data_IF_261812870333
#
_entry.id   IF_261812870333
#
_cell.length_a   1.000
_cell.length_b   1.000
_cell.length_c   1.000
_cell.angle_alpha   90.00
_cell.angle_beta   90.00
_cell.angle_gamma   90.00
#
_symmetry.space_group_name_H-M   'P 1'
#
loop_
_entity.id
_entity.type
_entity.pdbx_description
1 polymer ?
#
# COMPACT_ATOMS: atom_id res chain seq x y z
N UNK A 1 15.16 14.59 -13.70
CA UNK A 1 13.56 14.56 -14.59
C UNK A 1 12.90 13.10 -13.26
N UNK A 2 11.76 13.88 -13.27
CA UNK A 2 11.33 12.40 -12.59
C UNK A 2 9.81 12.43 -13.33
N UNK A 3 9.26 11.55 -13.87
CA UNK A 3 8.61 11.20 -14.89
C UNK A 3 7.24 11.17 -14.41
N UNK A 4 6.29 11.76 -14.12
CA UNK A 4 5.10 11.46 -13.13
C UNK A 4 3.55 12.08 -13.96
N UNK A 5 2.51 10.79 -13.46
CA UNK A 5 1.84 11.28 -13.80
C UNK A 5 0.92 12.34 -12.86
N UNK A 6 0.14 13.75 -14.25
CA UNK A 6 0.37 14.84 -13.10
C UNK A 6 -1.66 15.15 -13.22
N UNK A 7 -2.03 14.23 -15.19
CA UNK A 7 -3.38 14.95 -15.00
C UNK A 7 -4.07 14.16 -15.28
N UNK A 8 -5.50 13.91 -14.79
CA UNK A 8 -6.25 13.21 -14.32
C UNK A 8 -7.47 13.12 -15.08
N UNK A 9 -7.96 12.40 -15.41
CA UNK A 9 -8.98 11.85 -16.55
C UNK A 9 -10.16 12.21 -15.38
N UNK A 10 -11.50 12.54 -15.72
CA UNK A 10 -12.87 12.41 -15.14
C UNK A 10 -12.92 10.31 -14.57
N UNK A 11 -13.18 10.34 -13.61
CA UNK A 11 -13.29 8.92 -13.51
C UNK A 11 -11.80 7.72 -13.84
N UNK A 12 -10.80 8.52 -13.76
CA UNK A 12 -9.26 7.93 -13.94
C UNK A 12 -9.20 6.55 -13.74
N UNK A 13 -9.40 6.34 -12.33
CA UNK A 13 -9.33 4.54 -11.74
C UNK A 13 -9.86 3.56 -12.66
N UNK A 14 -10.98 3.92 -13.43
CA UNK A 14 -11.78 3.05 -14.65
C UNK A 14 -11.14 2.95 -16.07
N UNK A 15 -10.44 4.35 -16.26
CA UNK A 15 -9.80 4.09 -17.52
C UNK A 15 -8.45 3.73 -17.34
N UNK A 16 -7.72 3.39 -16.39
CA UNK A 16 -6.48 3.03 -15.74
C UNK A 16 -6.58 1.81 -15.74
N UNK A 17 -7.89 1.12 -15.28
CA UNK A 17 -7.85 -0.37 -15.32
C UNK A 17 -7.98 -0.90 -16.66
N UNK A 18 -7.87 -0.24 -18.11
CA UNK A 18 -8.13 -0.27 -18.70
C UNK A 18 -6.39 -0.66 -19.65
N UNK A 19 -5.84 0.25 -18.81
CA UNK A 19 -4.34 0.20 -19.08
C UNK A 19 -3.26 0.17 -17.75
N UNK A 20 -3.44 -1.36 -17.95
CA UNK A 20 -2.24 -1.47 -16.39
C UNK A 20 -1.22 -1.21 -16.65
N UNK A 21 -0.32 -0.68 -17.47
CA UNK A 21 0.85 -0.36 -17.22
C UNK A 21 0.63 1.12 -16.67
N UNK A 22 -0.43 1.88 -16.66
CA UNK A 22 -0.69 3.37 -16.34
C UNK A 22 -1.71 3.45 -15.09
N UNK A 23 -2.01 1.99 -14.56
CA UNK A 23 -2.50 2.07 -13.12
C UNK A 23 -1.56 1.50 -12.67
N UNK A 24 -0.49 0.59 -12.71
CA UNK A 24 0.39 0.29 -11.87
C UNK A 24 1.41 1.52 -11.71
N UNK A 25 1.84 2.36 -12.96
CA UNK A 25 2.47 3.39 -12.96
C UNK A 25 2.18 4.12 -11.74
N UNK A 26 0.91 4.64 -11.93
CA UNK A 26 -0.01 5.63 -10.71
C UNK A 26 0.44 4.98 -9.59
N UNK A 27 0.12 3.64 -9.44
CA UNK A 27 0.01 3.26 -7.94
C UNK A 27 0.87 3.54 -7.03
N UNK A 28 2.35 2.98 -8.12
CA UNK A 28 3.72 3.24 -7.29
C UNK A 28 3.77 4.78 -6.91
N UNK A 29 3.50 5.74 -8.24
CA UNK A 29 3.77 6.91 -7.60
C UNK A 29 3.16 7.75 -5.89
N UNK A 30 1.39 7.27 -6.06
CA UNK A 30 1.11 7.59 -5.02
C UNK A 30 1.15 6.75 -3.98
N UNK A 31 2.02 5.45 -4.09
CA UNK A 31 2.02 4.97 -2.94
C UNK A 31 3.61 5.28 -2.32
N UNK A 32 4.69 5.83 -3.57
CA UNK A 32 5.53 6.44 -3.18
C UNK A 32 5.65 7.99 -2.04
N UNK A 33 4.84 8.31 -2.67
CA UNK A 33 4.16 9.82 -1.94
C UNK A 33 3.91 9.75 -0.73
N UNK A 34 2.59 8.79 -0.83
CA UNK A 34 2.29 7.81 0.89
C UNK A 34 3.04 8.27 1.76
N UNK A 35 4.24 6.94 1.16
CA UNK A 35 5.20 6.25 1.94
C UNK A 35 6.02 7.69 2.18
N UNK A 36 6.39 8.49 2.05
CA UNK A 36 7.18 9.64 1.94
C UNK A 36 6.91 10.65 3.00
N UNK A 37 5.49 10.84 2.83
CA UNK A 37 4.68 12.47 3.28
C UNK A 37 3.87 12.26 4.46
N UNK A 38 3.46 10.59 4.61
CA UNK A 38 2.32 10.47 5.61
C UNK A 38 2.10 9.18 6.31
N UNK A 39 2.93 8.35 6.05
CA UNK A 39 2.52 6.85 6.06
C UNK A 39 3.11 6.84 7.53
N UNK A 40 4.29 7.66 8.11
CA UNK A 40 4.56 7.65 10.09
C UNK A 40 3.13 8.53 10.40
N UNK A 41 2.45 9.26 10.12
CA UNK A 41 1.20 9.81 10.78
C UNK A 41 -0.16 9.67 10.46
N UNK A 42 -0.46 8.49 9.91
CA UNK A 42 -1.41 7.67 9.53
C UNK A 42 -2.04 7.00 10.93
N UNK A 43 -3.26 6.27 11.28
CA UNK A 43 -3.35 6.05 11.86
C UNK A 43 -2.97 4.19 11.56
N UNK A 44 -2.40 3.57 12.87
CA UNK A 44 -1.46 2.37 13.02
C UNK A 44 -2.71 0.86 11.76
N UNK A 45 -3.99 0.95 12.43
CA UNK A 45 -5.00 0.34 11.49
C UNK A 45 -4.94 0.45 9.64
N UNK A 46 -4.56 1.95 9.51
CA UNK A 46 -4.82 2.31 7.75
C UNK A 46 -3.23 1.76 7.65
N UNK A 47 -2.08 1.74 8.38
CA UNK A 47 -1.05 1.41 7.68
C UNK A 47 -0.51 0.35 7.53
N UNK A 48 -1.42 -0.58 8.59
CA UNK A 48 -1.22 -2.25 8.50
C UNK A 48 -1.79 -2.56 7.07
N UNK A 49 -3.00 -1.99 6.94
CA UNK A 49 -3.88 -2.39 5.52
C UNK A 49 -3.18 -1.98 4.44
N UNK A 50 -2.52 -1.15 4.69
CA UNK A 50 -1.93 -0.34 3.18
C UNK A 50 -0.60 -1.16 2.82
N UNK A 51 0.13 -1.76 3.87
CA UNK A 51 1.30 -2.69 3.73
C UNK A 51 0.73 -3.85 3.45
N UNK A 52 -0.31 -4.15 3.83
CA UNK A 52 -0.62 -5.52 3.60
C UNK A 52 -1.47 -6.08 2.05
N UNK A 53 -1.97 -4.88 1.80
CA UNK A 53 -2.40 -4.54 0.37
C UNK A 53 -1.14 -4.73 -0.58
N UNK A 54 0.31 -3.76 -0.48
CA UNK A 54 1.28 -4.52 -1.15
C UNK A 54 1.87 -5.64 -1.16
N UNK A 55 1.93 -6.15 -0.06
CA UNK A 55 2.12 -7.21 0.42
C UNK A 55 2.08 -8.58 -0.55
N UNK A 56 0.41 -8.32 -0.78
CA UNK A 56 -0.67 -9.01 -1.62
C UNK A 56 -0.28 -8.90 -3.26
N UNK A 57 -0.32 -7.57 -3.36
CA UNK A 57 0.56 -7.32 -4.94
C UNK A 57 1.79 -7.64 -5.16
N UNK A 58 2.57 -7.32 -4.33
CA UNK A 58 4.26 -8.04 -4.48
C UNK A 58 4.76 -9.36 -4.35
N UNK A 59 3.39 -10.13 -3.84
CA UNK A 59 3.67 -11.81 -3.91
C UNK A 59 2.68 -12.26 -5.04
N UNK A 60 2.77 -11.81 -6.07
CA UNK A 60 1.37 -12.40 -6.99
C UNK A 60 1.02 -13.85 -6.40
N UNK A 61 1.99 -15.20 -6.58
CA UNK A 61 1.54 -16.55 -6.28
C UNK A 61 1.51 -16.76 -4.78
N UNK A 62 1.63 -15.55 -3.66
CA UNK A 62 1.50 -15.93 -2.33
C UNK A 62 -0.07 -16.70 -2.59
N UNK A 63 0.19 -18.30 -1.29
CA UNK A 63 -1.53 -18.75 -1.01
C UNK A 63 -1.88 -17.83 0.20
N UNK A 64 -3.20 -17.63 0.44
CA UNK A 64 -3.68 -16.17 1.76
C UNK A 64 -3.74 -17.18 2.88
N UNK A 65 -2.80 -18.24 3.43
CA UNK A 65 -2.24 -17.93 4.37
C UNK A 65 -1.09 -18.72 4.19
N UNK A 66 -0.25 -18.14 4.20
CA UNK A 66 1.48 -18.36 3.31
C UNK A 66 2.05 -17.66 4.94
N UNK A 67 1.26 -16.42 5.21
CA UNK A 67 2.29 -15.55 5.90
C UNK A 67 1.69 -16.27 7.58
N UNK A 68 1.09 -17.26 7.92
CA UNK A 68 0.85 -17.92 9.27
C UNK A 68 2.29 -19.25 8.92
N UNK A 69 2.80 -19.23 8.02
CA UNK A 69 4.01 -20.42 8.27
C UNK A 69 5.35 -19.39 8.66
N UNK A 70 5.98 -19.90 9.75
CA UNK A 70 7.04 -18.88 10.50
C UNK A 70 7.90 -18.69 9.43
N UNK A 71 8.53 -19.55 8.79
CA UNK A 71 9.79 -19.57 7.81
C UNK A 71 9.03 -18.34 6.47
N UNK A 72 7.85 -18.30 6.68
CA UNK A 72 7.49 -17.14 5.14
C UNK A 72 7.65 -16.02 5.72
N UNK A 73 6.98 -16.22 7.06
CA UNK A 73 6.91 -14.52 7.54
C UNK A 73 8.76 -14.26 7.85
N UNK A 74 9.44 -15.09 7.80
CA UNK A 74 11.14 -14.46 8.64
C UNK A 74 11.71 -14.27 6.76
N UNK A 75 11.55 -14.94 6.03
CA UNK A 75 11.86 -14.44 4.81
C UNK A 75 11.31 -12.66 4.42
N UNK A 76 9.89 -12.83 4.89
CA UNK A 76 9.53 -11.04 4.72
C UNK A 76 9.87 -10.34 5.99
N UNK A 77 10.14 -10.79 6.49
CA UNK A 77 10.69 -9.85 7.77
C UNK A 77 12.68 -10.13 7.64
N UNK A 78 12.96 -10.44 7.25
CA UNK A 78 14.75 -10.79 7.18
C UNK A 78 15.06 -10.54 6.23
N UNK A 79 14.40 -10.93 4.65
CA UNK A 79 14.96 -10.99 3.53
C UNK A 79 14.26 -9.57 2.63
N UNK A 80 13.35 -9.67 2.47
CA UNK A 80 12.76 -8.17 2.20
C UNK A 80 12.57 -7.12 2.59
N UNK A 81 12.37 -7.48 4.18
CA UNK A 81 12.34 -6.01 4.94
C UNK A 81 10.94 -5.86 5.38
N UNK A 82 10.54 -5.67 6.65
CA UNK A 82 9.07 -4.74 6.29
C UNK A 82 8.83 -3.35 6.33
N UNK A 83 10.43 -2.32 6.27
CA UNK A 83 10.18 -1.53 6.20
C UNK A 83 9.43 -0.85 4.35
N UNK A 84 9.77 -1.86 3.45
CA UNK A 84 9.38 -2.26 2.15
C UNK A 84 7.72 -1.51 2.30
N UNK A 85 7.27 -2.26 3.13
CA UNK A 85 5.53 -2.28 3.57
C UNK A 85 5.01 -1.49 4.41
N UNK A 86 5.57 -1.49 5.13
CA UNK A 86 5.17 -0.69 6.31
C UNK A 86 5.91 0.52 6.83
N UNK A 87 5.49 1.93 7.16
CA UNK A 87 6.12 2.56 7.91
C UNK A 87 7.00 2.87 9.11
N UNK A 88 8.24 3.78 9.57
CA UNK A 88 8.61 3.16 10.84
C UNK A 88 8.47 3.29 11.93
N UNK A 89 7.39 4.66 12.37
CA UNK A 89 6.37 4.41 13.13
C UNK A 89 5.39 3.19 13.56
N UNK A 90 5.10 2.74 12.87
CA UNK A 90 4.28 1.39 12.84
C UNK A 90 4.93 0.07 13.49
N UNK A 91 6.88 -0.06 12.67
CA UNK A 91 7.21 -0.88 13.04
C UNK A 91 7.85 -1.12 14.47
N UNK A 92 8.60 0.64 14.98
CA UNK A 92 9.16 0.99 16.50
C UNK A 92 7.84 0.86 17.26
N UNK A 93 7.26 1.28 17.24
CA UNK A 93 5.36 1.32 18.26
C UNK A 93 5.20 -0.22 18.39
N UNK A 94 5.09 -1.32 17.99
CA UNK A 94 4.07 -2.25 18.09
C UNK A 94 5.49 -3.79 18.51
N UNK A 95 5.47 -4.20 19.05
CA UNK A 95 6.27 -5.42 19.51
C UNK A 95 6.33 -6.52 18.42
N UNK A 96 7.28 -6.83 18.54
CA UNK A 96 7.13 -7.75 17.18
C UNK A 96 6.57 -9.02 17.14
N UNK A 97 6.04 -9.65 18.10
CA UNK A 97 4.86 -10.91 18.07
C UNK A 97 3.85 -10.46 17.72
N UNK A 98 3.21 -9.13 18.42
CA UNK A 98 1.81 -8.51 18.15
C UNK A 98 1.79 -8.09 16.61
N UNK A 99 3.14 -7.58 15.91
CA UNK A 99 3.68 -6.82 14.94
C UNK A 99 3.05 -8.06 14.22
N UNK A 100 3.47 -8.66 14.16
CA UNK A 100 3.33 -10.66 13.28
C UNK A 100 1.53 -11.04 13.31
N UNK A 101 1.22 -11.01 14.45
CA UNK A 101 0.12 -11.22 14.45
C UNK A 101 -0.97 -10.25 14.00
N UNK A 102 -0.82 -8.56 13.90
CA UNK A 102 -1.77 -8.04 13.16
C UNK A 102 -1.61 -7.74 11.41
N UNK A 103 0.12 -8.36 11.00
CA UNK A 103 0.19 -8.98 9.58
C UNK A 103 -0.66 -9.76 9.33
N UNK A 104 -0.36 -10.81 9.85
CA UNK A 104 -0.70 -12.60 9.69
C UNK A 104 -2.75 -12.03 9.38
N UNK A 105 -3.39 -11.22 10.34
CA UNK A 105 -4.40 -11.22 10.59
C UNK A 105 -4.75 -10.47 9.70
N UNK A 106 -4.66 -9.12 8.97
CA UNK A 106 -4.94 -8.34 8.62
C UNK A 106 -4.80 -9.03 6.46
N UNK A 107 -3.44 -9.51 6.45
CA UNK A 107 -3.42 -10.31 5.50
C UNK A 107 -4.50 -11.28 5.26
N UNK A 108 -4.72 -11.63 5.67
CA UNK A 108 -6.44 -12.64 5.18
C UNK A 108 -7.25 -12.32 4.87
N UNK A 109 -7.67 -10.85 5.30
CA UNK A 109 -8.82 -9.85 4.94
C UNK A 109 -8.59 -9.61 3.56
N UNK A 110 -7.25 -9.49 2.59
CA UNK A 110 -6.63 -9.55 1.57
C UNK A 110 -6.40 -10.16 0.41
N UNK A 111 -6.11 -12.04 1.21
CA UNK A 111 -5.67 -12.90 0.41
C UNK A 111 -6.12 -13.43 -0.85
N UNK A 112 -7.69 -12.86 -0.81
CA UNK A 112 -8.23 -13.30 -2.18
C UNK A 112 -7.77 -12.51 -3.41
N UNK A 113 -7.46 -11.34 -3.12
CA UNK A 113 -7.35 -10.44 -4.17
C UNK A 113 -6.18 -10.26 -4.93
N UNK A 114 -6.67 -10.15 -6.22
CA UNK A 114 -5.51 -10.20 -7.55
C UNK A 114 -5.08 -8.80 -7.22
N UNK A 115 -3.88 -8.59 -8.38
CA UNK A 115 -3.19 -7.58 -8.34
C UNK A 115 -4.01 -6.20 -8.67
N UNK A 116 -4.39 -6.43 -9.38
CA UNK A 116 -5.93 -4.95 -10.25
C UNK A 116 -6.67 -4.72 -8.71
N UNK A 117 -6.91 -5.91 -8.25
CA UNK A 117 -8.24 -5.58 -7.19
C UNK A 117 -7.66 -4.79 -5.88
N UNK A 118 -6.11 -4.96 -5.59
CA UNK A 118 -5.22 -4.84 -4.19
C UNK A 118 -4.96 -3.30 -4.53
N UNK A 119 -5.04 -3.13 -5.98
CA UNK A 119 -4.21 -1.37 -6.84
C UNK A 119 -5.97 -0.84 -5.77
N UNK A 120 -6.81 -1.19 -6.44
CA UNK A 120 -8.13 -0.57 -6.47
C UNK A 120 -8.89 -0.65 -4.95
N UNK A 121 -7.96 -1.24 -4.10
CA UNK A 121 -8.41 -1.24 -2.75
C UNK A 121 -7.60 -0.52 -1.61
N UNK A 122 -6.28 -0.58 -2.52
CA UNK A 122 -5.03 0.36 -1.78
C UNK A 122 -5.82 2.13 -2.05
N UNK A 123 -6.27 2.59 -3.44
CA UNK A 123 -6.43 3.67 -3.52
C UNK A 123 -8.42 3.93 -2.47
N UNK A 124 -8.93 2.64 -2.33
CA UNK A 124 -10.16 3.32 -1.91
C UNK A 124 -9.89 3.43 -0.29
N UNK A 125 -8.43 2.87 0.35
CA UNK A 125 -8.56 3.04 1.72
C UNK A 125 -7.51 4.44 2.01
N UNK A 126 -6.77 4.83 0.90
CA UNK A 126 -5.84 6.24 0.99
C UNK A 126 -6.81 7.29 0.62
N UNK A 127 -7.74 7.51 -0.28
CA UNK A 127 -8.66 8.24 -0.87
C UNK A 127 -9.02 9.23 0.48
N UNK A 128 -9.49 8.87 1.70
CA UNK A 128 -10.27 9.65 2.38
C UNK A 128 -9.20 10.45 3.29
N UNK A 129 -8.40 9.96 3.36
CA UNK A 129 -7.02 10.94 4.49
C UNK A 129 -5.75 11.06 3.46
N UNK A 130 -5.65 10.59 1.91
CA UNK A 130 -4.23 11.73 1.44
C UNK A 130 -4.95 11.98 -0.16
N UNK A 131 -5.50 13.37 -0.26
CA UNK A 131 -5.67 13.73 -1.31
C UNK A 131 -4.84 13.76 -2.58
N UNK A 132 -5.02 12.51 -3.30
CA UNK A 132 -3.54 12.35 -4.36
C UNK A 132 -4.31 12.49 -5.82
N UNK A 133 -5.49 13.07 -5.85
CA UNK A 133 -6.01 13.35 -7.03
C UNK A 133 -5.74 14.89 -7.23
N UNK A 134 -5.64 15.80 -6.81
CA UNK A 134 -5.42 17.03 -6.99
C UNK A 134 -3.98 17.79 -6.34
N UNK A 135 -3.70 18.66 -6.70
CA UNK A 135 -2.43 19.99 -6.11
C UNK A 135 -3.14 21.04 -5.88
N UNK A 136 -3.47 21.26 -4.94
CA UNK A 136 -3.16 22.66 -4.05
C UNK A 136 -2.28 23.76 -3.59
N UNK A 137 -2.64 25.08 -3.98
CA UNK A 137 -1.70 26.09 -4.52
C UNK A 137 -2.04 26.92 -3.46
N UNK A 138 -1.69 27.26 -2.23
CA UNK A 138 -2.23 28.65 -1.67
C UNK A 138 -1.21 30.08 -2.55
N UNK A 139 -2.19 31.06 -2.65
CA UNK A 139 -2.44 32.32 -3.90
C UNK A 139 -2.84 33.42 -2.57
N UNK A 140 -2.62 34.70 -3.17
CA UNK A 140 -3.57 35.56 -3.38
C UNK A 140 -4.33 35.93 -4.57
N UNK A 141 -5.63 36.10 -4.67
CA UNK A 141 -6.15 35.92 -5.75
C UNK A 141 -6.90 37.73 -5.97
#
# INVERSE_FOLDING_TARGET
>A
YELRIRYLPKGFLNKFTEDKPTLNFFYHQVRNDYMLAMADHVDQDVALKLGCLEIRRFFRDLRGNALDKKSNYELLEKDVGLKRFFPKSLLESVKPKTLRKSIQQTFKQFANLNEEQSVLKFFEILSPIYRYDKECFKCAL
#
